data_IF_068753578736
#
_entry.id   IF_068753578736
#
_cell.length_a   1.000
_cell.length_b   1.000
_cell.length_c   1.000
_cell.angle_alpha   90.00
_cell.angle_beta   90.00
_cell.angle_gamma   90.00
#
_symmetry.space_group_name_H-M   'P 1'
#
loop_
_entity.id
_entity.type
_entity.pdbx_description
1 polymer ?
#
# COMPACT_ATOMS: atom_id res chain seq x y z
N UNK A 1 -55.96 8.68 32.31
CA UNK A 1 -54.58 9.14 32.10
C UNK A 1 -53.75 8.36 32.34
N UNK A 2 -53.31 8.27 30.84
CA UNK A 2 -52.13 6.80 30.53
C UNK A 2 -50.58 7.85 30.66
N UNK A 3 -49.73 6.67 31.45
CA UNK A 3 -48.41 6.73 30.30
C UNK A 3 -48.01 5.44 30.58
N UNK A 4 -48.02 4.56 29.27
CA UNK A 4 -47.02 3.78 29.51
C UNK A 4 -45.39 4.41 28.71
N UNK A 5 -44.92 3.73 29.62
CA UNK A 5 -43.64 3.90 29.73
C UNK A 5 -43.05 2.34 28.58
N UNK A 6 -43.35 2.68 27.23
CA UNK A 6 -42.67 2.22 26.24
C UNK A 6 -40.95 1.91 26.52
N UNK A 7 -40.92 0.65 26.75
CA UNK A 7 -39.46 -0.02 26.80
C UNK A 7 -39.28 0.23 25.53
N UNK A 8 -38.12 1.45 25.22
CA UNK A 8 -37.33 0.84 23.75
C UNK A 8 -36.64 -0.27 24.07
N UNK A 9 -36.57 -1.52 23.65
CA UNK A 9 -35.86 -2.20 23.08
C UNK A 9 -34.50 -1.99 22.49
N UNK A 10 -33.56 -2.02 22.69
CA UNK A 10 -32.18 -1.33 22.59
C UNK A 10 -31.77 -2.24 21.08
N UNK A 11 -32.33 -1.58 20.16
CA UNK A 11 -31.60 -1.54 18.30
C UNK A 11 -31.17 -0.32 18.36
N UNK A 12 -29.35 -0.50 19.24
CA UNK A 12 -28.76 0.65 19.13
C UNK A 12 -28.83 1.12 17.40
N UNK A 13 -28.98 2.41 17.24
CA UNK A 13 -28.86 3.03 15.87
C UNK A 13 -27.70 2.65 14.94
N UNK A 14 -27.92 1.30 13.65
CA UNK A 14 -26.69 1.13 13.13
C UNK A 14 -26.25 2.20 12.85
N UNK A 15 -24.55 2.16 13.23
CA UNK A 15 -23.70 3.22 12.77
C UNK A 15 -23.72 3.63 11.40
N UNK A 16 -24.03 5.05 10.92
CA UNK A 16 -24.18 5.57 9.67
C UNK A 16 -22.81 5.15 8.75
N UNK A 17 -21.88 5.37 9.56
CA UNK A 17 -20.66 4.47 8.75
C UNK A 17 -20.18 3.01 8.72
N UNK A 18 -21.10 2.38 9.28
CA UNK A 18 -21.09 1.20 8.98
C UNK A 18 -22.30 0.85 7.85
N UNK A 19 -23.47 1.88 7.81
CA UNK A 19 -24.45 1.57 6.49
C UNK A 19 -23.81 2.05 5.39
N UNK A 20 -23.03 3.01 5.62
CA UNK A 20 -22.57 3.38 3.99
C UNK A 20 -21.23 2.35 3.52
N UNK A 21 -20.31 1.91 4.56
CA UNK A 21 -19.43 0.75 3.99
C UNK A 21 -20.43 -0.34 3.17
N UNK A 22 -21.13 -0.51 4.21
CA UNK A 22 -22.64 -1.95 3.37
C UNK A 22 -23.06 -2.23 2.09
N UNK A 23 -23.23 -0.54 2.16
CA UNK A 23 -23.55 -0.04 0.75
C UNK A 23 -22.85 0.10 -0.45
N UNK A 24 -21.64 0.51 -0.18
CA UNK A 24 -20.43 0.47 -1.00
C UNK A 24 -19.87 -1.09 -1.47
N UNK A 25 -19.93 -1.63 -0.16
CA UNK A 25 -19.33 -3.33 -0.18
C UNK A 25 -20.26 -4.16 -1.11
N UNK A 26 -21.57 -4.00 -1.17
CA UNK A 26 -22.19 -4.47 -1.73
C UNK A 26 -22.07 -4.12 -3.61
N UNK A 27 -22.12 -3.44 -3.88
CA UNK A 27 -22.13 -2.70 -5.33
C UNK A 27 -20.37 -3.85 -5.13
N UNK A 28 -19.61 -3.86 -4.95
CA UNK A 28 -18.50 -4.77 -5.64
C UNK A 28 -18.85 -6.05 -5.67
N UNK A 29 -19.23 -6.93 -4.59
CA UNK A 29 -20.26 -7.93 -4.68
C UNK A 29 -21.16 -7.99 -6.14
N UNK A 30 -21.48 -7.00 -6.27
CA UNK A 30 -22.66 -7.15 -7.77
C UNK A 30 -21.70 -6.98 -8.56
N UNK A 31 -20.57 -7.13 -8.99
CA UNK A 31 -19.49 -6.94 -10.18
C UNK A 31 -19.34 -7.91 -10.53
N UNK A 32 -19.02 -9.14 -9.82
CA UNK A 32 -18.68 -10.45 -9.79
C UNK A 32 -20.08 -11.10 -10.51
N UNK A 33 -19.85 -12.44 -11.86
CA UNK A 33 -20.39 -13.04 -12.27
C UNK A 33 -20.79 -14.32 -11.53
N UNK A 34 -19.16 -14.93 -11.54
CA UNK A 34 -18.89 -16.36 -10.80
C UNK A 34 -19.81 -16.38 -9.91
N UNK A 35 -20.13 -17.72 -9.09
CA UNK A 35 -20.58 -17.79 -7.75
C UNK A 35 -19.37 -18.30 -6.68
N UNK A 36 -18.09 -18.47 -7.39
CA UNK A 36 -16.88 -18.52 -6.48
C UNK A 36 -16.03 -17.26 -6.14
N UNK A 37 -16.34 -16.18 -6.93
CA UNK A 37 -15.73 -14.51 -6.65
C UNK A 37 -16.79 -14.16 -6.02
N UNK A 38 -18.25 -14.52 -6.18
CA UNK A 38 -19.28 -14.02 -4.81
C UNK A 38 -19.17 -14.35 -3.50
N UNK A 39 -18.53 -15.66 -3.73
CA UNK A 39 -18.58 -15.66 -2.56
C UNK A 39 -16.87 -15.21 -1.34
N UNK A 40 -15.73 -15.34 -2.60
CA UNK A 40 -14.78 -14.85 -2.00
C UNK A 40 -15.05 -12.91 -1.32
N UNK A 41 -15.95 -12.45 -2.61
CA UNK A 41 -16.15 -11.19 -2.14
C UNK A 41 -16.76 -10.75 -1.01
N UNK A 42 -17.81 -11.90 -0.72
CA UNK A 42 -18.67 -11.78 0.35
C UNK A 42 -18.20 -12.06 2.27
N UNK A 43 -17.25 -13.06 1.85
CA UNK A 43 -16.49 -13.15 2.56
C UNK A 43 -15.06 -12.02 3.35
N UNK A 44 -14.92 -11.30 2.16
CA UNK A 44 -14.18 -9.68 2.48
C UNK A 44 -14.76 -9.27 2.84
N UNK A 45 -16.44 -8.37 2.59
CA UNK A 45 -17.22 -7.53 2.89
C UNK A 45 -17.41 -7.77 4.52
N UNK A 46 -17.41 -9.64 5.13
CA UNK A 46 -17.70 -9.70 6.41
C UNK A 46 -16.62 -8.89 7.24
N UNK A 47 -15.42 -9.37 6.40
CA UNK A 47 -13.91 -9.08 7.61
C UNK A 47 -14.03 -7.49 7.42
N UNK A 48 -14.60 -6.81 6.20
CA UNK A 48 -14.29 -5.15 6.67
C UNK A 48 -15.22 -4.58 7.62
N UNK A 49 -16.42 -5.23 6.77
CA UNK A 49 -17.63 -4.85 8.06
C UNK A 49 -17.25 -4.95 9.55
N UNK A 50 -16.61 -6.17 10.13
CA UNK A 50 -16.23 -6.37 10.99
C UNK A 50 -14.79 -5.33 11.89
N UNK A 51 -14.54 -5.00 10.60
CA UNK A 51 -13.14 -3.62 11.67
C UNK A 51 -13.96 -2.69 11.98
N UNK A 52 -15.02 -2.29 10.62
CA UNK A 52 -15.79 -0.48 10.71
C UNK A 52 -16.48 -0.54 12.15
N UNK A 53 -17.40 -1.91 12.18
CA UNK A 53 -17.80 -2.27 13.49
C UNK A 53 -17.02 -1.63 14.95
N UNK A 54 -16.00 -2.49 14.69
CA UNK A 54 -15.12 -2.40 15.75
C UNK A 54 -14.62 -1.09 16.21
N UNK A 55 -14.31 -0.36 14.92
CA UNK A 55 -13.99 1.15 15.00
C UNK A 55 -15.29 2.43 15.43
N UNK A 56 -16.04 1.88 14.97
CA UNK A 56 -17.53 2.83 14.84
C UNK A 56 -18.00 2.87 16.15
N UNK A 57 -17.59 1.20 17.30
CA UNK A 57 -17.79 1.06 18.53
C UNK A 57 -17.11 1.97 19.28
N UNK A 58 -15.40 2.49 18.83
CA UNK A 58 -15.09 3.25 19.77
C UNK A 58 -15.04 4.81 19.61
N UNK A 59 -16.04 5.75 20.60
CA UNK A 59 -15.93 6.61 20.52
C UNK A 59 -14.87 8.02 20.40
N UNK A 60 -14.51 7.87 19.11
CA UNK A 60 -13.82 8.62 18.46
C UNK A 60 -14.12 9.91 18.12
N UNK A 61 -13.48 11.41 18.18
CA UNK A 61 -14.05 12.54 17.21
C UNK A 61 -13.19 12.46 16.20
N UNK A 62 -13.63 13.06 14.86
CA UNK A 62 -13.04 13.27 13.48
C UNK A 62 -11.87 13.42 13.36
N UNK A 63 -11.08 14.11 14.59
CA UNK A 63 -9.20 14.15 14.62
C UNK A 63 -8.82 12.87 15.21
N UNK A 64 -9.69 12.15 15.98
CA UNK A 64 -8.82 11.21 16.76
C UNK A 64 -8.81 9.63 15.89
N UNK A 65 -10.44 9.77 15.61
CA UNK A 65 -10.63 8.78 14.16
C UNK A 65 -9.70 8.48 13.26
N UNK A 66 -8.56 9.74 12.34
CA UNK A 66 -7.98 10.29 11.41
C UNK A 66 -6.98 9.51 11.92
N UNK A 67 -6.62 10.02 12.91
CA UNK A 67 -4.82 9.61 13.47
C UNK A 67 -4.80 7.93 13.57
N UNK A 68 -5.89 7.61 14.07
CA UNK A 68 -5.69 5.95 14.79
C UNK A 68 -5.99 5.38 13.02
N UNK A 69 -6.91 5.55 12.31
CA UNK A 69 -6.85 5.19 10.62
C UNK A 69 -5.38 5.46 10.30
N UNK A 70 -4.60 6.39 10.63
CA UNK A 70 -3.06 6.15 9.76
C UNK A 70 -2.16 5.42 10.91
N UNK A 71 -2.12 5.31 11.96
CA UNK A 71 -1.08 4.50 12.44
C UNK A 71 -1.54 2.72 12.25
N UNK A 72 -2.85 2.60 12.13
CA UNK A 72 -3.63 1.69 11.99
C UNK A 72 -3.56 0.85 10.31
N UNK A 73 -3.15 1.69 9.33
CA UNK A 73 -2.64 1.73 7.92
C UNK A 73 -1.51 1.26 7.32
N UNK A 74 -0.03 2.40 8.59
CA UNK A 74 1.28 2.03 8.59
C UNK A 74 1.41 0.45 9.01
N UNK A 75 0.92 0.17 9.93
CA UNK A 75 1.13 -0.92 10.74
C UNK A 75 0.43 -2.12 9.96
N UNK A 76 -0.40 -2.01 9.51
CA UNK A 76 -0.88 -3.22 8.60
C UNK A 76 0.05 -3.38 7.06
N UNK A 77 0.61 -2.38 6.80
CA UNK A 77 1.88 -2.21 5.60
C UNK A 77 3.01 -2.50 6.12
N UNK A 78 3.01 -2.67 7.42
CA UNK A 78 4.34 -3.62 8.01
C UNK A 78 5.61 -1.87 7.87
N UNK A 79 5.22 -0.62 8.29
CA UNK A 79 6.17 0.46 8.14
C UNK A 79 6.23 0.93 9.84
N UNK A 80 7.39 1.50 9.87
CA UNK A 80 7.65 1.48 11.42
C UNK A 80 7.16 3.01 12.04
N UNK A 81 6.52 3.10 13.36
CA UNK A 81 5.84 4.24 13.60
C UNK A 81 6.88 5.26 13.74
N UNK A 82 8.57 4.79 13.65
CA UNK A 82 9.43 6.25 13.82
C UNK A 82 10.27 5.97 13.18
N UNK A 83 11.26 6.82 12.75
CA UNK A 83 12.38 6.67 11.76
C UNK A 83 13.50 5.47 11.95
N UNK A 84 13.78 4.89 11.48
CA UNK A 84 15.00 3.99 11.39
C UNK A 84 16.19 4.32 11.22
N UNK A 85 17.08 4.14 12.57
CA UNK A 85 18.27 4.79 12.72
C UNK A 85 19.45 4.55 12.21
N UNK A 86 19.22 3.18 11.62
CA UNK A 86 20.65 2.45 10.85
C UNK A 86 21.40 1.70 12.08
N UNK A 87 20.80 1.57 13.60
CA UNK A 87 21.71 1.08 14.75
C UNK A 87 21.53 -0.75 14.36
N UNK A 88 22.60 -1.05 14.64
CA UNK A 88 23.31 -2.38 14.70
C UNK A 88 22.03 -3.27 15.02
N UNK A 89 21.00 -3.06 16.33
CA UNK A 89 20.13 -3.90 16.61
C UNK A 89 18.81 -3.90 16.10
N UNK A 90 18.50 -2.95 14.78
CA UNK A 90 17.44 -2.70 13.99
C UNK A 90 17.91 -3.89 13.06
N UNK A 91 18.47 -4.70 12.69
CA UNK A 91 19.11 -5.60 11.73
C UNK A 91 19.07 -7.03 11.82
N UNK A 92 18.26 -7.89 10.86
CA UNK A 92 18.94 -9.08 11.16
C UNK A 92 19.75 -9.46 9.89
N UNK A 93 20.80 -10.29 9.86
CA UNK A 93 20.97 -10.99 8.90
C UNK A 93 20.63 -11.62 7.95
N UNK A 94 20.41 -12.16 6.61
CA UNK A 94 19.79 -12.46 5.99
C UNK A 94 20.66 -13.43 5.00
N UNK A 95 21.69 -13.39 4.81
CA UNK A 95 22.66 -13.95 3.84
C UNK A 95 23.10 -15.44 4.45
N UNK A 96 23.56 -15.89 3.33
CA UNK A 96 24.21 -17.32 3.74
C UNK A 96 25.41 -17.42 3.76
N UNK A 97 25.96 -18.22 5.36
CA UNK A 97 27.55 -18.35 5.73
C UNK A 97 28.73 -18.82 3.87
N UNK A 98 29.34 -17.55 4.18
CA UNK A 98 30.21 -17.56 2.80
C UNK A 98 30.48 -16.65 1.93
N UNK A 99 29.15 -15.64 1.98
CA UNK A 99 29.14 -14.62 0.73
C UNK A 99 29.93 -13.74 1.03
N UNK A 100 30.63 -12.54 -0.19
CA UNK A 100 31.44 -11.71 0.09
C UNK A 100 30.82 -10.39 0.74
N UNK A 101 29.66 -10.30 0.26
CA UNK A 101 28.49 -9.62 0.76
C UNK A 101 27.25 -9.94 1.68
N UNK A 102 27.32 -9.25 2.82
CA UNK A 102 26.60 -9.35 3.75
C UNK A 102 25.54 -8.87 3.94
N UNK A 103 23.96 -9.40 3.55
CA UNK A 103 22.66 -8.64 3.32
C UNK A 103 21.92 -8.84 4.89
N UNK A 104 21.27 -7.28 4.85
CA UNK A 104 20.72 -7.78 6.20
C UNK A 104 19.31 -6.52 5.91
N UNK A 105 18.40 -7.25 6.60
CA UNK A 105 16.79 -6.64 6.55
C UNK A 105 15.99 -6.22 7.55
N UNK A 106 15.63 -5.29 7.84
CA UNK A 106 15.34 -3.87 8.99
C UNK A 106 13.89 -5.17 9.42
N UNK A 107 13.81 -5.43 10.89
CA UNK A 107 13.94 -6.24 11.79
C UNK A 107 12.17 -5.13 11.73
N UNK A 108 12.29 -3.74 11.34
CA UNK A 108 10.61 -3.21 11.77
C UNK A 108 10.12 -2.83 10.30
N UNK A 109 11.11 -2.83 9.13
CA UNK A 109 10.23 -2.54 8.21
C UNK A 109 10.94 -3.15 6.92
N UNK A 110 10.42 -4.72 7.02
CA UNK A 110 10.78 -5.99 5.94
C UNK A 110 11.18 -5.64 4.60
N UNK A 111 10.50 -4.09 4.09
CA UNK A 111 11.21 -3.49 2.48
C UNK A 111 12.44 -3.00 2.67
N UNK A 112 12.97 -2.91 3.76
CA UNK A 112 14.04 -1.84 4.27
C UNK A 112 15.38 -3.09 3.97
N UNK A 113 16.36 -3.02 2.55
CA UNK A 113 17.55 -3.92 3.24
C UNK A 113 18.80 -3.49 3.36
N UNK A 114 20.20 -3.32 3.81
CA UNK A 114 21.16 -3.02 3.69
C UNK A 114 22.41 -4.39 3.30
N UNK A 115 23.45 -3.99 2.65
CA UNK A 115 24.58 -4.72 2.38
C UNK A 115 25.27 -3.94 2.44
N UNK A 116 26.11 -4.98 3.18
CA UNK A 116 27.58 -4.97 4.03
C UNK A 116 29.04 -5.81 3.10
N UNK A 117 30.17 -5.35 2.94
CA UNK A 117 31.23 -6.03 3.03
C UNK A 117 31.38 -7.01 3.91
N UNK A 118 32.56 -8.42 3.53
CA UNK A 118 32.82 -9.08 4.97
C UNK A 118 33.36 -7.93 6.20
N UNK A 119 33.93 -6.84 5.83
CA UNK A 119 34.60 -5.92 6.94
C UNK A 119 33.39 -5.08 7.80
N UNK A 120 32.28 -5.18 7.38
CA UNK A 120 31.13 -4.45 8.05
C UNK A 120 30.85 -3.31 7.74
N UNK A 121 31.72 -3.17 6.47
CA UNK A 121 31.37 -1.28 5.99
C UNK A 121 30.52 -1.53 5.13
N UNK A 122 29.65 -0.82 5.42
CA UNK A 122 28.20 -0.67 4.82
C UNK A 122 28.04 -0.05 3.20
N UNK A 123 27.86 -1.30 2.46
CA UNK A 123 28.30 -0.42 0.44
C UNK A 123 27.08 0.14 0.04
N UNK A 124 25.48 -0.69 0.73
CA UNK A 124 24.16 0.21 0.20
C UNK A 124 23.13 0.15 1.17
N UNK A 125 22.41 0.58 0.87
CA UNK A 125 20.97 0.57 1.90
C UNK A 125 19.89 1.28 0.94
N UNK A 126 18.85 0.06 0.94
CA UNK A 126 17.93 0.44 0.04
C UNK A 126 16.44 0.36 0.60
N UNK A 127 15.48 1.03 0.27
CA UNK A 127 14.09 0.90 0.77
C UNK A 127 13.15 -0.33 -1.31
N UNK A 128 13.20 -1.35 -0.98
CA UNK A 128 12.43 -2.05 -2.25
C UNK A 128 11.15 -1.98 -2.73
N UNK A 129 10.39 -1.59 -1.73
CA UNK A 129 9.09 -1.12 -1.76
C UNK A 129 8.77 0.38 -1.92
N UNK A 130 10.19 1.37 -1.89
CA UNK A 130 9.90 2.49 -1.70
C UNK A 130 9.84 3.19 -3.21
N UNK A 131 9.93 2.67 -4.63
CA UNK A 131 9.71 3.06 -5.67
C UNK A 131 8.94 2.50 -6.79
N UNK A 132 7.80 3.15 -7.24
CA UNK A 132 7.41 2.09 -8.39
C UNK A 132 7.74 2.95 -10.04
N UNK A 133 7.67 2.36 -11.18
CA UNK A 133 8.10 3.34 -12.01
C UNK A 133 6.88 3.13 -13.25
N UNK A 134 7.20 4.33 -14.07
CA UNK A 134 5.92 3.97 -15.10
C UNK A 134 6.45 4.25 -16.34
N UNK A 135 6.22 3.62 -17.27
CA UNK A 135 7.35 3.60 -18.57
C UNK A 135 5.76 4.19 -19.81
N UNK A 136 4.45 4.32 -19.29
CA UNK A 136 3.42 5.00 -20.11
C UNK A 136 2.67 5.92 -19.31
N UNK A 137 3.71 7.07 -18.84
CA UNK A 137 2.71 8.03 -18.44
C UNK A 137 2.23 8.18 -16.76
N UNK A 138 2.24 7.29 -16.44
CA UNK A 138 1.36 6.89 -15.12
C UNK A 138 -0.05 5.91 -15.26
N UNK A 139 0.09 5.01 -16.97
CA UNK A 139 -1.46 4.49 -16.86
C UNK A 139 -1.19 3.01 -16.13
N UNK A 140 0.18 2.57 -16.29
CA UNK A 140 0.81 0.97 -14.97
C UNK A 140 1.76 1.71 -14.63
N UNK A 141 1.87 1.00 -13.39
CA UNK A 141 3.09 1.19 -12.57
C UNK A 141 3.79 -0.46 -11.95
N UNK A 142 5.16 -0.72 -11.90
CA UNK A 142 5.76 -1.71 -11.97
C UNK A 142 7.11 -1.26 -10.72
N UNK A 143 7.60 -2.23 -9.70
CA UNK A 143 8.96 -2.29 -9.35
C UNK A 143 9.82 -3.38 -10.14
N UNK A 144 10.98 -2.31 -10.66
CA UNK A 144 12.36 -3.12 -10.79
C UNK A 144 13.67 -3.40 -9.86
N UNK A 145 14.45 -4.13 -9.99
CA UNK A 145 15.33 -4.47 -9.31
C UNK A 145 16.58 -3.78 -10.37
N UNK A 146 16.38 -3.22 -11.29
CA UNK A 146 16.96 -2.00 -11.96
C UNK A 146 17.52 -0.71 -11.51
N UNK A 147 16.32 -0.79 -10.94
CA UNK A 147 16.33 0.87 -10.03
C UNK A 147 15.64 0.79 -8.77
N UNK A 148 16.08 1.54 -7.75
CA UNK A 148 16.00 0.81 -6.49
C UNK A 148 15.46 2.16 -5.43
N UNK A 149 15.67 2.74 -4.32
CA UNK A 149 15.47 3.74 -3.59
C UNK A 149 16.58 3.68 -2.32
N UNK A 150 17.49 4.20 -2.65
CA UNK A 150 18.91 4.58 -2.14
C UNK A 150 18.41 5.23 -0.74
N UNK A 151 18.68 5.21 0.22
CA UNK A 151 18.30 5.50 1.68
C UNK A 151 19.61 5.89 2.31
N UNK A 152 19.58 6.91 3.47
CA UNK A 152 20.15 7.29 4.28
C UNK A 152 19.48 7.57 5.65
N UNK A 153 20.32 7.18 6.32
CA UNK A 153 19.46 7.20 7.83
C UNK A 153 19.72 8.72 8.93
N UNK A 154 18.36 8.72 9.62
CA UNK A 154 17.64 8.57 9.72
C UNK A 154 16.41 8.38 8.38
N UNK A 155 15.70 7.56 8.67
CA UNK A 155 14.84 7.16 7.40
C UNK A 155 13.26 6.57 8.35
N UNK A 156 12.57 7.71 7.27
CA UNK A 156 11.39 7.08 7.59
C UNK A 156 10.35 6.34 6.23
N UNK A 157 10.11 5.72 5.93
CA UNK A 157 9.46 5.18 4.76
C UNK A 157 8.40 5.82 4.47
N UNK A 158 8.03 6.39 3.83
CA UNK A 158 6.70 7.03 3.00
C UNK A 158 5.04 6.00 3.21
N UNK A 159 4.42 6.80 3.14
CA UNK A 159 2.79 5.99 3.44
C UNK A 159 2.72 4.91 1.94
N UNK A 160 3.10 5.32 0.85
CA UNK A 160 3.54 4.55 -0.37
C UNK A 160 4.46 4.53 -0.92
N UNK A 161 5.07 4.04 -2.38
CA UNK A 161 5.85 4.32 -2.95
C UNK A 161 5.90 5.62 -3.19
N UNK A 162 7.31 5.97 -4.18
CA UNK A 162 7.72 7.33 -4.84
C UNK A 162 7.03 6.83 -6.46
N UNK A 163 6.38 7.44 -7.25
CA UNK A 163 5.93 7.66 -8.42
C UNK A 163 6.72 8.14 -9.15
N UNK A 164 8.17 7.35 -10.00
CA UNK A 164 8.59 7.94 -11.16
C UNK A 164 8.68 7.24 -12.86
N UNK A 165 8.45 8.36 -13.45
CA UNK A 165 8.14 8.40 -14.77
C UNK A 165 9.90 7.82 -15.54
N UNK A 166 10.16 7.39 -16.11
CA UNK A 166 10.90 6.00 -16.58
C UNK A 166 11.09 5.62 -18.44
N UNK A 167 12.07 6.49 -19.23
CA UNK A 167 12.12 5.38 -20.28
C UNK A 167 12.91 4.09 -20.27
N UNK A 168 12.48 3.61 -20.53
CA UNK A 168 13.93 2.31 -20.96
C UNK A 168 15.17 2.35 -21.88
N UNK A 169 16.50 2.39 -21.29
CA UNK A 169 17.80 2.17 -22.38
C UNK A 169 18.41 0.87 -21.81
N UNK A 170 19.35 0.50 -23.18
CA UNK A 170 19.80 -0.86 -23.01
C UNK A 170 20.07 -1.30 -21.25
N UNK A 171 20.89 -0.45 -20.04
CA UNK A 171 21.70 -0.38 -19.35
C UNK A 171 20.50 -0.52 -17.81
N UNK A 172 18.89 -0.08 -18.39
CA UNK A 172 18.17 0.49 -16.99
C UNK A 172 16.96 1.42 -17.49
N UNK A 173 16.82 2.25 -16.24
CA UNK A 173 16.06 3.33 -16.80
C UNK A 173 16.50 4.85 -16.46
N UNK A 174 16.29 6.07 -17.58
CA UNK A 174 16.47 6.99 -17.30
C UNK A 174 14.94 8.17 -16.81
N UNK A 175 15.42 8.73 -15.28
CA UNK A 175 13.98 9.64 -14.99
C UNK A 175 13.73 10.26 -16.18
N UNK A 176 12.49 10.64 -16.44
CA UNK A 176 11.88 11.43 -17.22
C UNK A 176 10.98 12.66 -16.13
N UNK A 177 11.22 13.61 -16.26
CA UNK A 177 10.66 14.72 -15.50
C UNK A 177 9.66 15.91 -16.39
N UNK A 178 9.82 15.64 -17.38
CA UNK A 178 9.11 16.58 -18.62
C UNK A 178 7.29 16.54 -18.98
N UNK A 179 6.74 17.13 -18.45
CA UNK A 179 5.64 16.85 -18.54
C UNK A 179 4.72 16.70 -19.37
N UNK A 180 5.15 17.10 -20.37
CA UNK A 180 4.70 17.14 -22.21
C UNK A 180 4.97 15.83 -22.65
N UNK A 181 5.73 15.16 -22.36
CA UNK A 181 6.55 13.94 -22.36
C UNK A 181 5.64 13.24 -21.99
N UNK A 182 5.55 13.34 -20.37
CA UNK A 182 5.31 12.34 -19.63
C UNK A 182 3.49 12.41 -19.79
N UNK A 183 2.81 13.75 -20.48
CA UNK A 183 1.01 13.08 -20.96
C UNK A 183 0.85 12.82 -22.48
N UNK A 184 1.81 12.82 -23.25
CA UNK A 184 2.38 12.27 -24.43
C UNK A 184 2.41 10.53 -24.32
N UNK A 185 2.76 9.94 -23.74
CA UNK A 185 3.33 8.61 -23.34
C UNK A 185 1.60 8.36 -22.47
N UNK A 186 0.90 8.86 -21.70
CA UNK A 186 -0.34 8.43 -21.15
C UNK A 186 -1.19 8.34 -22.75
N UNK A 187 -1.36 9.28 -23.11
CA UNK A 187 -2.03 9.33 -24.11
C UNK A 187 -2.05 8.15 -24.72
N UNK A 188 -0.78 7.81 -25.66
CA UNK A 188 -0.71 6.86 -25.99
C UNK A 188 -1.21 5.38 -25.76
N UNK A 189 -0.79 5.31 -24.06
CA UNK A 189 -1.34 4.10 -23.43
C UNK A 189 -2.79 4.14 -23.69
N UNK A 190 -3.51 5.38 -23.25
CA UNK A 190 -5.03 5.11 -22.96
C UNK A 190 -5.50 4.73 -24.33
N UNK A 191 -5.09 5.00 -25.68
CA UNK A 191 -5.55 5.00 -26.96
C UNK A 191 -5.52 3.52 -27.16
N UNK A 192 -3.59 2.76 -27.28
CA UNK A 192 -3.46 1.23 -27.24
C UNK A 192 -4.67 0.73 -26.06
N UNK A 193 -5.00 1.18 -25.13
CA UNK A 193 -5.77 0.06 -24.21
C UNK A 193 -7.56 0.34 -24.87
N UNK A 194 -8.10 1.72 -25.39
CA UNK A 194 -9.45 1.44 -25.88
C UNK A 194 -9.19 0.49 -27.27
N UNK A 195 -8.45 0.73 -27.92
CA UNK A 195 -8.06 -0.15 -29.52
C UNK A 195 -8.34 -1.76 -29.04
N UNK A 196 -7.61 -2.36 -27.92
CA UNK A 196 -7.68 -3.48 -27.70
C UNK A 196 -8.93 -4.07 -27.26
N UNK A 197 -9.44 -2.97 -26.53
CA UNK A 197 -11.13 -3.68 -26.16
C UNK A 197 -11.95 -3.28 -27.42
N UNK A 198 -11.49 -2.77 -28.48
CA UNK A 198 -12.29 -2.82 -29.39
C UNK A 198 -12.36 -3.96 -30.18
N UNK A 199 -11.19 -4.70 -30.46
CA UNK A 199 -10.69 -5.63 -30.52
C UNK A 199 -11.15 -7.23 -30.23
N UNK A 200 -11.32 -7.06 -28.81
CA UNK A 200 -11.84 -8.22 -27.87
C UNK A 200 -13.51 -8.19 -27.95
N UNK A 201 -14.28 -7.39 -28.44
CA UNK A 201 -15.77 -6.98 -28.90
C UNK A 201 -16.26 -7.62 -29.87
#
# INVERSE_FOLDING_TARGET
>A
MGNITSINDGKKAENASVQYANVELKKLLSNHTDMQAKNEQARLNKNILALINTFAGQSHTSQTAHYVVSIFQRLLSLKPLSPIMGTADEWREVTRSGDEIRTFQNKRCPSVFKKCNKMGVMLDCIDQDGLVLSTDGGFTWFTSGKMLKHIGFPYMPGEGPEEVFVEEKDDGYIIITDSEKIEALYKDAAERAQAREQILK
#
